data_IF_047967604569
#
_entry.id   IF_047967604569
#
_cell.length_a   1.000
_cell.length_b   1.000
_cell.length_c   1.000
_cell.angle_alpha   90.00
_cell.angle_beta   90.00
_cell.angle_gamma   90.00
#
_symmetry.space_group_name_H-M   'P 1'
#
loop_
_entity.id
_entity.type
_entity.pdbx_description
1 polymer ?
#
# COMPACT_ATOMS: atom_id res chain seq x y z
N UNK A 1 14.18 2.56 3.59
CA UNK A 1 12.92 2.84 3.45
C UNK A 1 12.64 4.23 2.77
N UNK A 2 13.21 5.13 2.92
CA UNK A 2 12.52 6.30 2.27
C UNK A 2 12.42 6.76 1.21
N UNK A 3 12.56 5.97 -0.06
CA UNK A 3 12.27 5.89 -1.21
C UNK A 3 11.15 4.86 -1.61
N UNK A 4 10.69 4.22 -1.35
CA UNK A 4 10.02 2.93 -1.14
C UNK A 4 8.27 3.69 -1.04
N UNK A 5 8.51 4.31 -0.06
CA UNK A 5 7.69 5.12 0.49
C UNK A 5 7.38 6.65 -0.04
N UNK A 6 8.12 7.07 -0.72
CA UNK A 6 8.19 8.98 -1.53
C UNK A 6 7.35 8.89 -2.62
N UNK A 7 7.46 7.64 -3.68
CA UNK A 7 6.56 7.74 -4.78
C UNK A 7 5.27 7.31 -4.52
N UNK A 8 4.84 6.82 -3.04
CA UNK A 8 3.67 6.40 -2.97
C UNK A 8 2.83 7.91 -2.46
N UNK A 9 3.44 8.70 -1.72
CA UNK A 9 3.01 9.74 -0.90
C UNK A 9 2.73 10.96 -2.51
N UNK A 10 3.91 10.98 -3.34
CA UNK A 10 3.67 11.41 -4.60
C UNK A 10 2.34 10.96 -5.43
N UNK A 11 2.14 9.77 -5.56
CA UNK A 11 0.91 9.31 -6.32
C UNK A 11 -0.42 9.69 -5.07
N UNK A 12 -0.22 9.24 -3.78
CA UNK A 12 -1.46 9.34 -3.35
C UNK A 12 -2.08 11.40 -3.08
N UNK A 13 -1.15 12.07 -3.38
CA UNK A 13 -1.00 13.40 -3.69
C UNK A 13 -1.73 14.24 -4.92
N UNK A 14 -1.48 13.07 -6.05
CA UNK A 14 -1.81 13.39 -7.32
C UNK A 14 -2.88 13.19 -7.62
N UNK A 15 -3.21 11.64 -6.76
CA UNK A 15 -4.76 11.65 -6.53
C UNK A 15 -5.79 12.18 -6.06
N UNK A 16 -5.37 13.00 -5.41
CA UNK A 16 -6.06 14.03 -4.18
C UNK A 16 -6.59 13.32 -2.82
N UNK A 17 -6.13 11.78 -2.77
CA UNK A 17 -6.28 11.21 -1.31
C UNK A 17 -5.60 11.98 0.08
N UNK A 18 -4.53 12.43 0.00
CA UNK A 18 -3.84 13.30 0.65
C UNK A 18 -3.11 14.70 0.34
N UNK A 19 -2.87 15.78 0.97
CA UNK A 19 -2.80 17.06 0.58
C UNK A 19 -0.95 17.00 1.09
N UNK A 20 -0.19 17.58 0.09
CA UNK A 20 1.11 17.61 0.49
C UNK A 20 1.08 18.41 2.21
N UNK A 21 0.63 18.88 2.31
CA UNK A 21 0.64 20.06 4.17
C UNK A 21 0.46 18.65 4.92
N UNK A 22 -0.54 17.50 4.57
CA UNK A 22 -0.77 16.63 5.59
C UNK A 22 0.35 15.48 5.60
N UNK A 23 0.99 15.30 4.78
CA UNK A 23 2.44 14.83 4.25
C UNK A 23 3.88 14.95 5.41
N UNK A 24 3.64 16.19 5.17
CA UNK A 24 5.01 17.07 5.62
C UNK A 24 4.69 17.62 7.26
N UNK A 25 3.48 17.27 7.59
CA UNK A 25 2.70 17.09 9.11
C UNK A 25 2.83 15.67 9.60
N UNK A 26 2.93 14.93 8.70
CA UNK A 26 2.97 13.39 9.19
C UNK A 26 4.74 12.79 9.22
N UNK A 27 5.23 13.78 8.32
CA UNK A 27 6.60 13.32 9.01
C UNK A 27 7.74 13.27 10.05
N UNK A 28 7.28 14.11 10.54
CA UNK A 28 7.84 14.17 12.55
C UNK A 28 7.38 13.47 12.97
N UNK A 29 6.05 13.28 13.07
CA UNK A 29 5.43 11.91 13.78
C UNK A 29 5.98 10.62 13.66
N UNK A 30 5.79 10.33 11.91
CA UNK A 30 6.43 8.67 11.56
C UNK A 30 7.84 8.82 12.06
N UNK A 31 8.79 9.59 12.40
CA UNK A 31 10.18 9.62 12.38
C UNK A 31 10.31 9.31 14.27
N UNK A 32 9.10 10.08 15.05
CA UNK A 32 9.04 9.72 16.63
C UNK A 32 8.60 8.72 16.69
N UNK A 33 7.77 7.76 16.21
CA UNK A 33 6.98 6.74 15.98
C UNK A 33 8.01 5.67 15.61
N UNK A 34 8.46 5.65 14.99
CA UNK A 34 9.51 4.89 14.13
C UNK A 34 8.75 4.36 13.29
N UNK A 35 7.63 5.07 12.31
CA UNK A 35 7.02 3.92 11.51
C UNK A 35 7.18 5.00 10.10
N UNK A 36 6.77 4.28 9.42
CA UNK A 36 6.81 4.65 7.96
C UNK A 36 5.26 5.83 7.86
N UNK A 37 6.31 7.12 7.13
CA UNK A 37 4.57 8.16 6.72
C UNK A 37 3.57 8.04 6.48
N UNK A 38 3.63 6.56 5.61
CA UNK A 38 1.84 5.72 4.85
C UNK A 38 1.74 4.87 5.74
N UNK A 39 2.35 4.39 6.64
CA UNK A 39 2.32 3.15 8.14
C UNK A 39 1.49 4.15 8.86
N UNK A 40 2.15 5.11 9.33
CA UNK A 40 1.10 6.45 10.20
C UNK A 40 0.01 6.65 9.52
N UNK A 41 0.13 7.34 8.32
CA UNK A 41 -0.94 7.81 7.67
C UNK A 41 -2.23 6.41 8.06
N UNK A 42 -2.41 5.61 7.62
CA UNK A 42 -3.06 4.40 7.23
C UNK A 42 -3.44 4.13 9.40
N UNK A 43 -2.78 4.06 10.03
CA UNK A 43 -3.31 4.42 11.48
C UNK A 43 -3.91 5.30 12.25
N UNK A 44 -3.63 6.50 11.40
CA UNK A 44 -4.23 7.92 11.83
C UNK A 44 -6.02 7.54 10.93
N UNK A 45 -5.86 6.57 10.21
CA UNK A 45 -7.14 6.26 9.20
C UNK A 45 -7.28 7.50 8.61
N UNK A 46 -6.00 8.36 7.98
CA UNK A 46 -6.39 9.07 6.79
C UNK A 46 -6.13 8.86 5.22
N UNK A 47 -5.83 7.84 5.60
CA UNK A 47 -5.68 7.02 4.05
C UNK A 47 -6.20 5.26 4.52
N UNK A 48 -6.96 4.80 3.55
CA UNK A 48 -7.53 3.07 3.63
C UNK A 48 -6.49 2.38 3.14
N UNK A 49 -6.46 0.91 3.59
CA UNK A 49 -5.55 0.11 2.48
C UNK A 49 -6.50 0.04 1.29
N UNK A 50 -7.71 0.13 0.92
CA UNK A 50 -8.28 -0.16 -0.10
C UNK A 50 -7.16 0.94 -1.15
N UNK A 51 -7.45 2.42 -0.90
CA UNK A 51 -6.93 3.16 -1.70
C UNK A 51 -5.22 3.32 -1.63
N UNK A 52 -4.66 2.46 -0.62
CA UNK A 52 -2.95 2.06 -0.52
C UNK A 52 -3.10 1.13 -1.62
N UNK A 53 -3.80 0.27 -1.90
CA UNK A 53 -3.41 -0.67 -2.74
C UNK A 53 -3.58 0.02 -4.63
N UNK A 54 -4.70 0.79 -4.57
CA UNK A 54 -5.22 1.23 -6.06
C UNK A 54 -3.50 2.05 -6.15
N UNK A 55 -3.29 3.33 -5.48
CA UNK A 55 -2.26 3.92 -5.60
C UNK A 55 -1.36 3.00 -6.01
N UNK A 56 -0.34 1.83 -5.44
CA UNK A 56 0.63 0.71 -6.13
C UNK A 56 0.26 0.62 -7.49
N UNK A 57 -0.64 -0.07 -6.93
CA UNK A 57 -1.38 -0.65 -8.58
C UNK A 57 -0.92 0.68 -9.82
N UNK A 58 -1.69 1.48 -9.64
CA UNK A 58 -1.41 2.54 -10.41
C UNK A 58 -0.08 3.08 -11.16
N UNK A 59 0.71 2.71 -10.08
CA UNK A 59 2.39 2.92 -10.12
C UNK A 59 2.79 2.17 -11.16
N UNK A 60 2.54 0.85 -10.85
CA UNK A 60 2.95 -0.42 -11.58
C UNK A 60 2.33 -0.88 -12.68
N UNK A 61 0.94 0.24 -13.04
CA UNK A 61 0.12 0.25 -14.55
C UNK A 61 -0.55 -1.12 -14.27
N UNK A 62 -0.57 -1.54 -13.27
CA UNK A 62 -1.74 -3.20 -12.67
C UNK A 62 -2.84 -2.61 -12.54
N UNK A 63 -3.58 -3.84 -12.56
CA UNK A 63 -4.86 -3.83 -12.28
C UNK A 63 -5.05 -4.27 -10.64
N UNK A 64 -6.11 -3.74 -10.24
CA UNK A 64 -6.43 -4.26 -8.76
C UNK A 64 -7.79 -5.41 -8.57
N UNK A 65 -7.65 -6.66 -8.87
CA UNK A 65 -8.57 -7.59 -8.33
C UNK A 65 -9.01 -7.39 -6.52
N UNK A 66 -10.53 -8.38 -7.05
CA UNK A 66 -11.02 -8.94 -5.52
C UNK A 66 -11.12 -9.74 -5.73
N UNK A 67 -10.20 -10.85 -5.04
CA UNK A 67 -10.27 -12.13 -4.56
C UNK A 67 -10.94 -12.64 -3.81
N UNK A 68 -11.31 -12.26 -3.51
CA UNK A 68 -12.90 -12.53 -2.80
C UNK A 68 -14.09 -12.88 -3.26
N UNK A 69 -13.96 -12.31 -4.90
CA UNK A 69 -15.11 -12.72 -5.46
C UNK A 69 -14.47 -13.88 -6.43
N UNK A 70 -13.40 -14.08 -6.90
CA UNK A 70 -12.82 -14.62 -7.54
C UNK A 70 -12.58 -16.12 -7.10
N UNK A 71 -13.07 -17.44 -7.89
CA UNK A 71 -12.69 -18.52 -7.63
C UNK A 71 -11.51 -19.27 -8.58
N UNK A 72 -10.50 -19.54 -8.00
CA UNK A 72 -9.41 -20.18 -8.02
C UNK A 72 -9.34 -21.44 -8.66
N UNK A 73 -8.39 -22.25 -9.27
CA UNK A 73 -8.20 -23.63 -9.43
C UNK A 73 -7.41 -23.86 -8.61
N UNK A 74 -8.11 -25.53 -7.87
CA UNK A 74 -7.08 -25.80 -7.36
C UNK A 74 -5.38 -26.33 -7.69
N UNK A 75 -5.62 -26.27 -8.43
CA UNK A 75 -4.08 -26.88 -9.45
C UNK A 75 -3.18 -25.34 -9.60
N UNK A 76 -4.01 -24.54 -9.87
CA UNK A 76 -3.37 -23.43 -10.25
C UNK A 76 -2.79 -22.79 -8.57
N UNK A 77 -3.55 -22.99 -7.29
CA UNK A 77 -3.26 -22.67 -6.01
C UNK A 77 -2.12 -23.64 -5.64
N UNK A 78 -2.30 -24.77 -6.16
CA UNK A 78 -1.25 -25.86 -5.52
C UNK A 78 0.31 -26.19 -6.12
N UNK A 79 0.48 -24.94 -7.16
CA UNK A 79 1.79 -24.65 -8.46
C UNK A 79 2.72 -24.03 -7.47
N UNK A 80 1.75 -23.33 -6.29
CA UNK A 80 3.00 -22.18 -5.51
C UNK A 80 2.96 -22.97 -3.89
N UNK A 81 4.02 -23.76 -3.67
CA UNK A 81 4.32 -23.80 -1.89
C UNK A 81 3.86 -23.18 -1.20
N UNK A 82 3.14 -23.28 -0.12
CA UNK A 82 2.41 -22.90 1.00
C UNK A 82 3.55 -21.60 1.72
N UNK A 83 4.65 -22.42 1.84
CA UNK A 83 5.51 -21.80 2.38
C UNK A 83 6.32 -20.38 1.95
N UNK A 84 6.27 -20.54 0.73
CA UNK A 84 6.62 -19.50 -0.31
C UNK A 84 5.62 -18.71 -0.29
N UNK A 85 4.29 -18.84 -0.81
CA UNK A 85 3.18 -18.04 -1.13
C UNK A 85 3.11 -17.08 0.21
N UNK A 86 3.33 -17.60 1.53
CA UNK A 86 3.77 -16.86 2.47
C UNK A 86 4.70 -16.19 3.05
N UNK A 87 5.87 -15.87 2.72
CA UNK A 87 7.20 -15.48 2.65
C UNK A 87 7.09 -14.02 1.59
N UNK A 88 6.38 -14.24 0.40
CA UNK A 88 6.26 -12.76 -0.43
C UNK A 88 5.07 -12.05 -0.60
N UNK A 89 4.87 -11.87 0.72
CA UNK A 89 3.06 -11.08 0.68
C UNK A 89 3.22 -9.57 0.66
#
# INVERSE_FOLDING_TARGET
>A
MAAKDDYLLENLVDLGYVTRGQVEAAGPEAEASGLGVVDLMLEQKLISSTILTQAKAAHFGFEVVNLAEMRLDDELISSVPRNIAKRYR
#
